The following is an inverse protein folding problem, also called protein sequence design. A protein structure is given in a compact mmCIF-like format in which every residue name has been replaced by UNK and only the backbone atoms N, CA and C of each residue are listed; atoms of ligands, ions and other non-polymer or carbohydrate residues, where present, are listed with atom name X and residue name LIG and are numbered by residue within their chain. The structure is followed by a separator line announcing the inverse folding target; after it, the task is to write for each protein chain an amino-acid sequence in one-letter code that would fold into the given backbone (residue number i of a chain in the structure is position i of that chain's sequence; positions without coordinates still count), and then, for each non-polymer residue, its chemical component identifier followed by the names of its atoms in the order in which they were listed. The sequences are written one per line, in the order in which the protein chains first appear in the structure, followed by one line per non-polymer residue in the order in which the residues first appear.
data_IF_792469031394
#
_entry.id   IF_792469031394
#
_cell.length_a   1.000
_cell.length_b   1.000
_cell.length_c   1.000
_cell.angle_alpha   90.00
_cell.angle_beta   90.00
_cell.angle_gamma   90.00
#
_symmetry.space_group_name_H-M   'P 1'
#
loop_
_entity.id
_entity.type
_entity.pdbx_description
1 polymer ?
#
# COMPACT_ATOMS: atom_id res chain seq x y z
N UNK A 1 37.34 -29.07 -7.38
CA UNK A 1 37.12 -30.84 -8.16
C UNK A 1 35.70 -30.95 -7.73
N UNK A 2 34.42 -31.68 -8.85
CA UNK A 2 34.12 -31.41 -10.24
C UNK A 2 32.38 -31.38 -10.35
N UNK A 3 31.92 -30.47 -10.57
CA UNK A 3 31.73 -29.71 -11.73
C UNK A 3 31.26 -30.83 -12.83
N UNK A 4 30.10 -30.10 -13.72
CA UNK A 4 28.90 -30.55 -14.75
C UNK A 4 27.77 -31.03 -14.14
N UNK A 5 26.64 -30.80 -14.68
CA UNK A 5 25.68 -30.27 -15.43
C UNK A 5 24.33 -29.41 -14.98
N UNK A 6 23.91 -29.01 -16.47
CA UNK A 6 21.83 -28.86 -16.15
C UNK A 6 21.75 -29.48 -17.38
N UNK A 7 19.61 -29.08 -17.76
CA UNK A 7 19.96 -29.57 -19.06
C UNK A 7 18.25 -29.28 -18.70
N UNK A 8 17.64 -28.17 -18.86
CA UNK A 8 16.09 -27.91 -19.55
C UNK A 8 15.40 -28.43 -20.30
N UNK A 9 13.43 -28.13 -20.31
CA UNK A 9 12.96 -27.97 -21.36
C UNK A 9 11.30 -28.35 -20.75
N UNK A 10 9.95 -27.49 -21.04
CA UNK A 10 9.20 -26.78 -22.03
C UNK A 10 8.31 -27.55 -22.39
N UNK A 11 7.05 -26.08 -22.36
CA UNK A 11 5.79 -26.62 -21.99
C UNK A 11 5.46 -26.71 -23.71
N UNK A 12 4.35 -27.52 -24.04
CA UNK A 12 3.32 -27.35 -25.28
C UNK A 12 1.73 -27.14 -24.66
N UNK A 13 1.19 -26.15 -25.44
CA UNK A 13 -0.13 -25.31 -25.60
C UNK A 13 -0.88 -25.63 -27.11
N UNK A 14 -1.71 -25.86 -27.06
CA UNK A 14 -2.57 -25.13 -28.61
C UNK A 14 -3.49 -25.35 -28.06
N UNK A 15 -4.49 -24.01 -28.10
CA UNK A 15 -5.46 -23.38 -29.22
C UNK A 15 -6.57 -24.12 -29.74
N UNK A 16 -8.13 -23.68 -29.37
CA UNK A 16 -8.79 -22.55 -30.26
C UNK A 16 -9.92 -21.83 -29.90
N UNK A 17 -9.97 -20.45 -29.74
CA UNK A 17 -10.94 -19.60 -31.14
C UNK A 17 -12.51 -20.36 -30.71
N UNK A 18 -13.60 -19.03 -30.80
CA UNK A 18 -13.65 -17.54 -31.79
C UNK A 18 -14.80 -17.15 -30.83
N UNK A 19 -14.85 -15.64 -30.75
CA UNK A 19 -15.84 -15.27 -31.55
C UNK A 19 -17.37 -15.15 -31.29
N UNK A 20 -19.01 -14.30 -31.40
CA UNK A 20 -18.65 -12.98 -31.64
C UNK A 20 -19.98 -12.25 -31.67
N UNK A 21 -20.06 -10.54 -31.34
CA UNK A 21 -20.95 -9.77 -32.03
C UNK A 21 -22.11 -9.92 -30.74
N UNK A 22 -22.57 -8.86 -30.18
CA UNK A 22 -23.71 -7.68 -30.65
C UNK A 22 -25.25 -8.03 -30.65
N UNK A 23 -25.84 -7.27 -30.03
CA UNK A 23 -27.27 -6.96 -30.40
C UNK A 23 -27.72 -5.54 -29.31
N UNK A 24 -28.20 -4.09 -30.26
CA UNK A 24 -28.89 -2.76 -29.34
C UNK A 24 -30.37 -3.28 -29.29
N UNK A 25 -30.39 -2.19 -28.17
CA UNK A 25 -32.21 -1.40 -28.45
C UNK A 25 -31.86 -0.24 -27.83
N UNK A 26 -32.10 1.01 -28.44
CA UNK A 26 -32.68 2.30 -28.15
C UNK A 26 -34.35 2.14 -27.48
N UNK A 27 -34.62 3.01 -26.44
CA UNK A 27 -35.03 3.88 -27.28
C UNK A 27 -36.06 5.03 -26.16
N UNK A 28 -35.55 6.28 -26.29
CA UNK A 28 -35.95 7.29 -25.41
C UNK A 28 -37.60 7.37 -25.62
N UNK A 29 -38.34 7.86 -24.69
CA UNK A 29 -39.09 8.98 -24.64
C UNK A 29 -40.36 9.05 -23.36
N UNK A 30 -40.19 10.19 -22.94
CA UNK A 30 -40.45 11.65 -22.96
C UNK A 30 -40.68 12.27 -22.11
N UNK A 31 -40.79 13.49 -21.45
CA UNK A 31 -40.83 15.03 -20.81
C UNK A 31 -41.54 16.01 -20.81
N UNK A 32 -42.14 17.12 -20.40
CA UNK A 32 -42.46 16.89 -19.09
C UNK A 32 -43.73 16.80 -18.53
N UNK A 33 -44.72 18.37 -18.59
CA UNK A 33 -44.26 19.81 -18.81
C UNK A 33 -44.63 20.73 -17.69
N UNK A 34 -43.81 21.68 -17.11
CA UNK A 34 -44.28 23.09 -16.45
C UNK A 34 -45.24 23.65 -15.67
N UNK A 35 -44.62 24.58 -14.74
CA UNK A 35 -45.41 25.95 -14.73
C UNK A 35 -44.30 26.65 -13.89
N UNK A 36 -43.95 28.19 -14.00
CA UNK A 36 -43.15 29.24 -13.72
C UNK A 36 -44.08 30.33 -13.28
N UNK A 37 -43.49 30.57 -12.10
CA UNK A 37 -43.38 32.42 -11.98
C UNK A 37 -42.93 33.11 -10.46
N UNK A 38 -41.90 33.07 -9.97
CA UNK A 38 -41.59 34.55 -10.04
C UNK A 38 -41.64 34.92 -8.56
N UNK A 39 -41.36 36.44 -7.93
CA UNK A 39 -40.18 36.67 -8.08
C UNK A 39 -39.84 37.47 -6.58
N UNK A 40 -38.20 37.91 -6.48
CA UNK A 40 -37.39 38.90 -5.72
C UNK A 40 -38.04 39.68 -4.37
N UNK A 41 -37.16 39.15 -3.63
CA UNK A 41 -36.60 40.14 -2.40
C UNK A 41 -35.16 39.99 -1.91
N UNK A 42 -34.56 40.68 -2.20
CA UNK A 42 -32.83 41.09 -1.48
C UNK A 42 -32.61 42.21 -0.84
N UNK A 43 -31.85 41.43 0.41
CA UNK A 43 -30.74 42.39 0.93
C UNK A 43 -30.15 41.90 2.06
N UNK A 44 -28.72 42.52 2.34
CA UNK A 44 -27.94 42.50 3.92
C UNK A 44 -28.02 41.39 4.96
N UNK A 45 -27.43 40.68 4.99
CA UNK A 45 -26.35 40.88 6.29
C UNK A 45 -25.36 39.75 6.08
N UNK A 46 -24.02 40.42 6.98
CA UNK A 46 -22.79 40.15 6.90
C UNK A 46 -22.45 38.91 7.71
N UNK A 47 -21.42 37.90 7.72
CA UNK A 47 -20.79 36.65 7.96
C UNK A 47 -20.50 36.64 9.69
N UNK A 48 -21.11 35.82 10.54
CA UNK A 48 -21.01 35.40 11.87
C UNK A 48 -20.05 34.04 12.10
N UNK A 49 -18.98 34.52 12.68
CA UNK A 49 -17.87 33.34 12.92
C UNK A 49 -18.01 33.06 14.57
N UNK A 50 -18.97 31.58 14.62
CA UNK A 50 -18.91 30.48 15.98
C UNK A 50 -18.49 29.41 15.66
N UNK A 51 -17.84 28.93 16.66
CA UNK A 51 -17.28 27.56 16.79
C UNK A 51 -18.81 26.62 17.32
N UNK A 52 -17.88 25.34 17.55
CA UNK A 52 -18.81 24.37 18.02
C UNK A 52 -19.69 23.32 17.65
N UNK A 53 -19.20 22.29 17.02
CA UNK A 53 -20.36 21.12 16.36
C UNK A 53 -19.71 20.16 16.97
N UNK A 54 -19.97 19.30 18.09
CA UNK A 54 -20.00 18.16 18.82
C UNK A 54 -20.03 17.03 17.29
N UNK A 55 -18.06 16.35 17.69
CA UNK A 55 -17.48 15.09 17.02
C UNK A 55 -18.61 14.32 17.29
N UNK A 56 -19.97 14.03 16.48
CA UNK A 56 -20.33 12.23 16.87
C UNK A 56 -18.98 11.40 16.81
N UNK A 57 -19.18 10.65 18.27
CA UNK A 57 -18.24 9.38 18.13
C UNK A 57 -18.30 8.33 17.19
N UNK A 58 -18.20 8.14 16.13
CA UNK A 58 -18.48 7.54 14.96
C UNK A 58 -18.23 5.78 15.88
N UNK A 59 -19.50 5.38 15.39
CA UNK A 59 -19.61 3.50 16.23
C UNK A 59 -18.13 3.03 15.55
N UNK A 60 -17.51 2.51 16.50
CA UNK A 60 -16.29 1.45 16.15
C UNK A 60 -16.87 -0.04 15.82
N UNK A 61 -16.86 0.03 14.08
CA UNK A 61 -17.23 -1.63 13.98
C UNK A 61 -16.38 -2.23 13.37
N UNK A 62 -16.01 -3.62 13.36
CA UNK A 62 -15.03 -4.74 12.60
C UNK A 62 -15.67 -4.54 11.46
N UNK A 63 -14.57 -3.99 10.25
CA UNK A 63 -14.84 -4.09 8.90
C UNK A 63 -14.13 -5.10 7.85
N UNK A 64 -14.96 -5.17 6.70
CA UNK A 64 -15.15 -6.01 6.09
C UNK A 64 -13.48 -7.06 5.71
N UNK A 65 -12.57 -6.16 5.83
CA UNK A 65 -11.87 -6.65 5.56
C UNK A 65 -10.66 -7.36 6.84
N UNK A 66 -10.92 -5.98 8.10
CA UNK A 66 -10.47 -6.97 9.50
C UNK A 66 -11.42 -8.50 9.70
N UNK A 67 -13.03 -8.45 9.06
CA UNK A 67 -12.95 -9.62 9.15
C UNK A 67 -11.89 -11.02 8.46
N UNK A 68 -12.85 -10.61 7.69
CA UNK A 68 -11.15 -11.73 6.82
C UNK A 68 -9.68 -11.79 6.88
N UNK A 69 -9.14 -10.59 7.51
CA UNK A 69 -7.75 -10.77 8.25
C UNK A 69 -7.34 -11.28 9.18
N UNK A 70 -9.23 -11.87 9.98
CA UNK A 70 -9.24 -12.24 11.22
C UNK A 70 -9.24 -13.74 11.21
N UNK A 71 -9.89 -13.94 10.17
CA UNK A 71 -10.44 -15.16 9.59
C UNK A 71 -9.06 -15.78 9.12
N UNK A 72 -8.65 -15.37 8.02
CA UNK A 72 -7.42 -15.74 7.32
C UNK A 72 -6.33 -16.00 8.07
N UNK A 73 -6.04 -15.40 9.07
CA UNK A 73 -5.13 -15.58 10.10
C UNK A 73 -5.38 -16.80 10.59
N UNK A 74 -6.46 -17.37 11.76
CA UNK A 74 -6.84 -17.98 11.92
C UNK A 74 -7.23 -19.07 11.31
N UNK A 75 -7.05 -19.72 10.22
CA UNK A 75 -7.08 -20.55 8.98
C UNK A 75 -5.36 -21.06 8.77
N UNK A 76 -4.85 -19.84 8.73
CA UNK A 76 -3.16 -20.05 8.35
C UNK A 76 -2.52 -20.65 9.96
N UNK A 77 -2.86 -20.20 11.14
CA UNK A 77 -2.29 -20.72 12.70
C UNK A 77 -2.82 -22.13 12.59
N UNK A 78 -4.24 -22.11 12.32
CA UNK A 78 -4.72 -23.68 12.43
C UNK A 78 -4.13 -24.41 11.52
N UNK A 79 -4.06 -24.41 10.57
CA UNK A 79 -2.99 -25.53 9.53
C UNK A 79 -1.53 -25.77 9.75
N UNK A 80 -1.13 -25.27 10.83
CA UNK A 80 0.34 -24.95 11.23
C UNK A 80 0.42 -25.75 12.83
N UNK A 81 -0.60 -26.20 13.12
CA UNK A 81 -0.11 -26.43 14.61
C UNK A 81 0.64 -27.87 14.87
N UNK A 82 1.84 -27.65 16.14
CA UNK A 82 2.50 -29.10 16.29
C UNK A 82 1.85 -29.58 18.08
N UNK A 83 1.85 -30.92 17.66
CA UNK A 83 2.04 -31.95 16.57
C UNK A 83 0.58 -31.91 15.26
N UNK A 84 1.33 -32.25 14.20
CA UNK A 84 -0.19 -32.31 12.79
C UNK A 84 -1.24 -32.45 13.61
N UNK A 85 -2.58 -32.04 13.09
CA UNK A 85 -3.75 -32.36 13.17
C UNK A 85 -4.34 -33.17 12.04
N UNK A 86 -4.85 -34.08 12.39
CA UNK A 86 -5.52 -34.84 11.06
C UNK A 86 -7.00 -34.45 10.97
N UNK A 87 -7.52 -33.84 11.87
CA UNK A 87 -9.05 -33.38 11.91
C UNK A 87 -9.00 -32.24 11.51
N UNK A 88 -8.11 -31.08 11.64
CA UNK A 88 -8.28 -29.36 11.48
C UNK A 88 -9.06 -28.87 10.39
N UNK A 89 -10.35 -28.66 11.00
CA UNK A 89 -11.94 -27.67 10.33
C UNK A 89 -11.24 -26.51 9.55
N UNK A 90 -11.33 -26.21 8.48
CA UNK A 90 -11.40 -24.47 8.53
C UNK A 90 -12.78 -23.91 8.59
N UNK A 91 -12.43 -22.89 9.26
CA UNK A 91 -12.95 -21.76 9.43
C UNK A 91 -13.67 -20.95 9.11
N UNK A 92 -15.36 -20.34 9.27
CA UNK A 92 -16.15 -19.59 8.18
C UNK A 92 -16.26 -18.63 9.15
N UNK A 93 -16.97 -17.66 8.51
CA UNK A 93 -17.18 -16.45 9.09
C UNK A 93 -19.01 -16.88 9.61
N UNK A 94 -19.37 -16.33 10.84
CA UNK A 94 -20.32 -16.39 11.29
C UNK A 94 -21.18 -15.41 12.10
N UNK A 95 -22.11 -14.52 11.13
CA UNK A 95 -22.93 -13.36 11.73
C UNK A 95 -23.56 -13.34 13.36
N UNK A 96 -23.75 -14.41 13.82
CA UNK A 96 -24.34 -14.43 14.57
C UNK A 96 -23.42 -14.83 15.76
N UNK A 97 -22.05 -15.32 15.91
CA UNK A 97 -21.23 -15.36 16.46
C UNK A 97 -20.59 -14.12 16.53
N UNK A 98 -20.75 -13.45 15.19
CA UNK A 98 -20.07 -11.80 15.80
C UNK A 98 -20.77 -11.30 15.95
N UNK A 99 -22.51 -10.96 16.08
CA UNK A 99 -23.22 -9.98 16.88
C UNK A 99 -23.18 -10.52 18.26
N UNK A 100 -23.04 -11.66 18.82
CA UNK A 100 -22.56 -12.40 20.47
C UNK A 100 -21.27 -11.69 20.78
N UNK A 101 -20.67 -11.73 20.44
CA UNK A 101 -19.24 -11.00 20.34
C UNK A 101 -19.25 -9.67 20.73
N UNK A 102 -20.16 -8.47 19.40
CA UNK A 102 -20.33 -7.39 20.25
C UNK A 102 -21.46 -7.22 21.14
N UNK A 103 -21.58 -8.17 21.04
CA UNK A 103 -22.94 -7.52 22.55
C UNK A 103 -22.11 -7.78 23.50
N UNK A 104 -21.61 -8.90 24.09
CA UNK A 104 -20.31 -9.24 24.82
C UNK A 104 -19.48 -8.17 25.40
N UNK A 105 -18.79 -7.55 24.12
CA UNK A 105 -17.98 -6.51 23.76
C UNK A 105 -18.47 -5.26 24.51
N UNK A 106 -19.75 -5.30 24.41
CA UNK A 106 -20.58 -3.70 24.58
C UNK A 106 -20.70 -3.80 26.51
N UNK A 107 -20.79 -4.82 26.43
CA UNK A 107 -20.38 -4.56 28.59
C UNK A 107 -19.21 -4.53 28.89
N UNK A 108 -17.98 -4.12 28.44
CA UNK A 108 -17.22 -3.92 28.92
C UNK A 108 -15.98 -4.56 29.72
N UNK A 109 -16.49 -5.83 29.64
CA UNK A 109 -15.89 -6.74 30.63
C UNK A 109 -15.02 -7.35 29.96
N UNK A 110 -14.00 -7.51 30.97
CA UNK A 110 -12.70 -8.28 30.26
C UNK A 110 -12.78 -10.09 30.79
N UNK A 111 -13.49 -10.84 30.62
CA UNK A 111 -14.13 -12.26 30.82
C UNK A 111 -14.60 -12.90 29.49
N UNK A 112 -14.56 -13.86 29.60
CA UNK A 112 -15.06 -15.22 28.73
C UNK A 112 -16.80 -14.76 28.90
N UNK A 113 -17.30 -14.87 28.02
CA UNK A 113 -18.58 -14.45 27.52
C UNK A 113 -19.93 -15.28 28.56
N UNK A 114 -21.00 -15.66 28.12
CA UNK A 114 -21.76 -16.01 29.44
C UNK A 114 -21.46 -17.82 29.77
N UNK A 115 -21.16 -17.82 31.04
CA UNK A 115 -20.87 -19.02 31.11
C UNK A 115 -21.30 -20.37 30.42
N UNK A 116 -23.34 -20.00 30.27
CA UNK A 116 -23.55 -21.38 29.43
C UNK A 116 -23.24 -21.51 28.28
N UNK A 117 -22.73 -20.53 27.29
CA UNK A 117 -21.81 -20.91 25.99
C UNK A 117 -20.67 -21.13 25.74
N UNK A 118 -19.98 -21.68 26.83
CA UNK A 118 -18.41 -21.22 26.73
C UNK A 118 -18.66 -23.23 27.13
N UNK A 119 -19.51 -23.91 26.84
CA UNK A 119 -19.57 -25.48 27.11
C UNK A 119 -19.60 -25.56 25.01
N UNK A 120 -20.18 -24.75 24.47
CA UNK A 120 -20.18 -24.88 23.31
C UNK A 120 -19.43 -23.80 22.03
N UNK A 121 -19.08 -22.86 22.32
CA UNK A 121 -18.16 -22.07 21.68
C UNK A 121 -17.13 -21.98 22.12
N UNK A 122 -16.06 -21.93 21.40
CA UNK A 122 -14.24 -21.65 22.06
C UNK A 122 -14.43 -19.82 21.45
N UNK A 123 -13.55 -19.17 23.10
CA UNK A 123 -13.80 -17.81 23.09
C UNK A 123 -12.08 -17.84 23.51
N UNK A 124 -11.79 -17.06 22.18
CA UNK A 124 -10.40 -15.95 22.66
C UNK A 124 -10.60 -15.17 23.25
N UNK A 125 -10.39 -14.40 24.52
CA UNK A 125 -10.08 -12.55 25.34
C UNK A 125 -9.10 -12.33 24.56
N UNK A 126 -8.84 -11.38 23.75
CA UNK A 126 -7.14 -11.38 22.68
C UNK A 126 -6.15 -11.39 23.54
N UNK A 127 -5.37 -11.95 23.28
CA UNK A 127 -3.70 -12.23 23.27
C UNK A 127 -3.60 -12.58 24.64
N UNK A 128 -4.41 -14.21 25.21
CA UNK A 128 -4.03 -14.99 25.55
C UNK A 128 -3.73 -16.47 25.45
N UNK A 129 -3.12 -17.17 24.91
CA UNK A 129 -3.13 -18.77 24.51
C UNK A 129 -2.98 -19.47 25.65
N UNK A 130 -3.63 -20.03 26.15
CA UNK A 130 -3.75 -20.59 27.36
C UNK A 130 -5.14 -21.36 27.66
N UNK A 131 -4.81 -22.49 28.26
CA UNK A 131 -6.30 -23.49 28.69
C UNK A 131 -7.48 -23.46 27.36
N UNK A 132 -6.87 -24.14 26.50
CA UNK A 132 -8.02 -24.48 25.31
C UNK A 132 -9.12 -25.38 26.11
N UNK A 133 -10.19 -25.79 25.65
CA UNK A 133 -11.46 -26.45 26.35
C UNK A 133 -11.24 -27.85 26.10
N UNK A 134 -12.00 -27.82 27.26
CA UNK A 134 -12.06 -29.07 28.04
C UNK A 134 -10.57 -30.01 28.75
N UNK A 135 -10.85 -30.49 30.21
CA UNK A 135 -10.18 -30.93 30.83
C UNK A 135 -9.87 -32.50 30.61
N UNK A 136 -9.04 -32.90 29.44
CA UNK A 136 -8.41 -34.42 29.83
C UNK A 136 -8.95 -34.79 27.69
N UNK A 137 -8.97 -34.08 27.30
CA UNK A 137 -9.30 -34.17 25.97
C UNK A 137 -8.37 -33.59 25.05
N UNK A 138 -7.38 -34.25 24.03
CA UNK A 138 -6.78 -33.22 23.36
C UNK A 138 -7.89 -32.75 22.11
N UNK A 139 -7.02 -30.81 21.67
CA UNK A 139 -7.89 -30.32 21.23
C UNK A 139 -7.99 -30.51 19.35
N UNK A 140 -7.20 -31.86 19.18
CA UNK A 140 -7.62 -32.19 17.87
C UNK A 140 -7.09 -33.87 18.07
N UNK A 141 -7.06 -34.45 16.71
CA UNK A 141 -6.66 -35.44 16.15
C UNK A 141 -5.39 -35.38 15.97
N UNK A 142 -3.99 -36.36 16.63
CA UNK A 142 -2.76 -36.32 15.85
C UNK A 142 -2.89 -36.70 14.36
N UNK A 143 -2.30 -36.87 14.11
CA UNK A 143 -1.86 -37.25 12.26
C UNK A 143 -1.06 -36.53 11.18
N UNK A 144 -1.12 -37.32 10.30
CA UNK A 144 -1.14 -36.95 9.15
C UNK A 144 -2.27 -35.42 8.39
N UNK A 145 -1.79 -34.22 7.95
CA UNK A 145 -3.26 -33.73 7.73
C UNK A 145 -3.91 -34.05 6.61
N UNK A 146 -5.72 -33.48 7.41
CA UNK A 146 -6.81 -34.29 6.61
C UNK A 146 -6.85 -35.70 7.08
N UNK A 147 -5.90 -36.61 7.37
CA UNK A 147 -6.45 -37.40 7.09
C UNK A 147 -7.52 -38.62 8.40
N UNK A 148 -8.12 -37.11 8.89
CA UNK A 148 -9.59 -37.93 9.44
C UNK A 148 -10.41 -36.53 9.72
N UNK A 149 -10.58 -36.23 8.25
CA UNK A 149 -11.61 -35.06 8.08
C UNK A 149 -13.54 -35.61 8.91
N UNK A 150 -13.54 -34.89 9.64
CA UNK A 150 -15.23 -35.11 9.86
C UNK A 150 -15.91 -35.24 8.35
N UNK A 151 -17.01 -35.89 8.08
CA UNK A 151 -17.77 -36.56 7.16
C UNK A 151 -18.67 -35.33 6.64
N UNK A 152 -18.58 -34.53 7.36
CA UNK A 152 -19.22 -32.98 7.56
C UNK A 152 -18.66 -31.89 6.14
N UNK A 153 -17.13 -32.47 5.66
CA UNK A 153 -16.06 -31.51 5.10
C UNK A 153 -16.03 -32.12 3.59
N UNK A 154 -16.48 -33.61 3.62
CA UNK A 154 -16.69 -34.16 2.16
C UNK A 154 -15.21 -34.81 1.74
N UNK A 155 -14.29 -34.72 2.80
CA UNK A 155 -13.26 -35.00 2.26
C UNK A 155 -12.11 -34.21 1.84
N UNK A 156 -12.25 -33.04 1.52
CA UNK A 156 -11.63 -31.80 0.96
C UNK A 156 -10.39 -31.73 2.39
N UNK A 157 -8.98 -31.21 1.58
CA UNK A 157 -8.34 -30.87 2.07
C UNK A 157 -7.31 -29.26 1.66
N UNK A 158 -7.36 -28.40 1.98
CA UNK A 158 -6.89 -27.52 1.65
C UNK A 158 -5.82 -26.52 2.81
N UNK A 159 -3.94 -26.40 2.79
CA UNK A 159 -3.56 -25.79 3.40
C UNK A 159 -3.74 -26.38 4.88
N UNK A 160 -3.39 -28.10 5.03
CA UNK A 160 -3.62 -28.66 6.08
C UNK A 160 -4.93 -28.82 6.92
N UNK A 161 -5.99 -27.86 6.57
CA UNK A 161 -7.26 -28.32 7.13
C UNK A 161 -8.82 -28.98 6.12
N UNK A 162 -8.91 -29.55 6.61
CA UNK A 162 -10.46 -29.90 6.15
C UNK A 162 -10.99 -29.07 5.77
N UNK A 163 -11.61 -29.16 4.29
CA UNK A 163 -12.45 -28.16 3.71
C UNK A 163 -13.55 -28.80 2.85
N UNK A 164 -14.24 -27.74 2.75
CA UNK A 164 -16.01 -28.36 1.71
C UNK A 164 -16.17 -27.76 0.77
N UNK A 165 -16.28 -27.61 -0.05
CA UNK A 165 -16.37 -26.96 -1.65
C UNK A 165 -17.83 -26.71 -1.18
N UNK A 166 -18.22 -25.44 -1.36
CA UNK A 166 -19.84 -24.44 -1.29
C UNK A 166 -19.58 -24.02 -0.16
N UNK A 167 -18.64 -24.05 0.62
CA UNK A 167 -18.60 -22.76 2.26
C UNK A 167 -18.26 -21.48 2.15
N UNK A 168 -18.11 -21.22 0.26
CA UNK A 168 -18.05 -19.66 0.20
C UNK A 168 -19.11 -19.11 -0.08
N UNK A 169 -19.76 -18.59 1.30
CA UNK A 169 -20.82 -17.42 1.12
C UNK A 169 -19.50 -16.26 0.67
N UNK A 170 -19.81 -15.85 -0.75
CA UNK A 170 -19.19 -14.99 -1.69
C UNK A 170 -19.86 -13.55 -0.71
N UNK A 171 -19.18 -12.82 0.32
CA UNK A 171 -19.71 -11.66 0.31
C UNK A 171 -19.25 -10.62 -0.84
N UNK A 172 -20.19 -10.08 -1.44
CA UNK A 172 -20.36 -9.15 -2.42
C UNK A 172 -19.33 -8.39 -2.01
N UNK A 173 -18.18 -7.57 -3.40
CA UNK A 173 -17.20 -6.17 -2.85
C UNK A 173 -18.24 -5.05 -3.02
N UNK A 174 -18.58 -4.37 -1.61
CA UNK A 174 -19.33 -3.03 -1.47
C UNK A 174 -17.45 -2.56 -1.54
N UNK A 175 -17.98 -1.22 -2.85
CA UNK A 175 -17.01 -0.95 -3.72
C UNK A 175 -15.94 -0.08 -2.42
N UNK A 176 -14.81 -0.41 -2.67
CA UNK A 176 -13.54 -0.09 -2.12
C UNK A 176 -13.58 1.76 -2.22
N UNK A 177 -14.19 2.47 -1.26
CA UNK A 177 -13.53 3.94 -1.24
C UNK A 177 -11.46 3.92 -2.02
N UNK A 178 -11.29 3.57 -3.24
CA UNK A 178 -9.62 4.08 -3.69
C UNK A 178 -9.59 5.36 -4.06
N UNK A 179 -8.44 5.73 -3.73
CA UNK A 179 -8.15 7.13 -4.13
C UNK A 179 -8.24 7.37 -5.73
N UNK A 180 -9.31 6.83 -6.29
CA UNK A 180 -9.46 7.95 -7.56
C UNK A 180 -10.34 9.30 -7.67
N UNK A 181 -9.69 10.05 -8.35
CA UNK A 181 -10.22 11.00 -8.52
C UNK A 181 -10.82 11.03 -9.75
N UNK A 182 -12.37 11.43 -9.82
CA UNK A 182 -12.71 11.31 -11.08
C UNK A 182 -11.92 12.45 -12.04
N UNK A 183 -11.59 12.29 -13.25
CA UNK A 183 -11.37 13.17 -14.18
C UNK A 183 -12.09 14.63 -13.88
N UNK A 184 -11.75 15.87 -13.56
CA UNK A 184 -12.42 16.94 -13.72
C UNK A 184 -12.21 17.81 -15.39
N UNK A 185 -13.21 17.60 -15.73
CA UNK A 185 -13.31 17.76 -17.15
C UNK A 185 -12.87 19.08 -17.43
N UNK A 186 -12.04 18.97 -18.66
CA UNK A 186 -10.88 19.76 -19.12
C UNK A 186 -12.21 21.25 -19.62
N UNK A 187 -11.88 22.02 -19.00
CA UNK A 187 -12.23 23.40 -18.89
C UNK A 187 -11.52 24.00 -20.36
N UNK A 188 -12.03 24.59 -21.39
CA UNK A 188 -11.15 25.33 -22.36
C UNK A 188 -10.94 26.40 -22.13
N UNK A 189 -9.76 26.77 -21.66
CA UNK A 189 -9.29 28.61 -21.52
C UNK A 189 -8.31 28.75 -22.36
N UNK A 190 -9.20 29.23 -24.12
CA UNK A 190 -8.16 29.91 -25.08
C UNK A 190 -7.43 30.49 -24.26
N UNK A 191 -5.79 30.28 -23.88
CA UNK A 191 -5.11 31.64 -23.96
C UNK A 191 -3.90 31.65 -24.90
N UNK A 192 -4.21 32.80 -25.66
CA UNK A 192 -3.32 33.56 -26.85
C UNK A 192 -2.22 32.95 -26.49
N UNK A 193 -0.91 32.66 -27.37
CA UNK A 193 0.17 32.28 -27.40
C UNK A 193 0.44 34.30 -27.62
N UNK A 194 1.55 34.36 -26.34
CA UNK A 194 2.25 36.03 -26.23
C UNK A 194 3.92 35.20 -26.63
N UNK A 195 4.34 34.83 -27.58
CA UNK A 195 5.80 34.89 -27.32
C UNK A 195 6.65 36.25 -26.95
N UNK A 196 7.47 35.30 -26.20
CA UNK A 196 8.63 36.49 -25.67
C UNK A 196 10.05 35.74 -25.64
N UNK A 197 10.80 36.05 -26.73
CA UNK A 197 12.24 35.54 -26.83
C UNK A 197 13.29 35.66 -25.81
N UNK A 198 14.23 35.31 -25.45
CA UNK A 198 15.58 35.27 -24.91
C UNK A 198 15.61 35.99 -23.24
N UNK A 199 15.90 35.55 -22.35
CA UNK A 199 17.38 35.22 -22.55
C UNK A 199 18.15 34.29 -21.27
N UNK A 200 19.11 33.43 -21.57
CA UNK A 200 20.11 32.87 -20.47
C UNK A 200 19.82 32.14 -19.08
N UNK A 201 18.86 31.51 -19.07
CA UNK A 201 19.70 30.20 -18.58
C UNK A 201 19.30 28.95 -18.42
N UNK A 202 20.61 28.50 -19.16
CA UNK A 202 20.62 27.14 -19.88
C UNK A 202 20.98 25.95 -18.99
N UNK A 203 20.91 26.33 -17.26
CA UNK A 203 21.09 25.39 -16.42
C UNK A 203 19.89 24.69 -15.88
N UNK A 204 18.76 25.06 -15.62
CA UNK A 204 17.85 24.97 -15.03
C UNK A 204 17.11 23.38 -15.17
N UNK A 205 16.89 22.79 -13.92
CA UNK A 205 15.99 21.39 -13.57
C UNK A 205 14.67 21.59 -14.51
N UNK A 206 14.19 21.04 -15.63
CA UNK A 206 12.84 21.68 -16.08
C UNK A 206 11.25 20.93 -14.28
N UNK A 207 11.44 19.96 -14.57
CA UNK A 207 10.45 19.21 -13.47
C UNK A 207 11.73 19.35 -12.02
N UNK A 208 10.99 20.41 -10.98
CA UNK A 208 11.05 20.37 -9.64
C UNK A 208 10.63 19.42 -8.83
N UNK A 209 9.74 18.45 -9.11
CA UNK A 209 9.17 17.13 -8.26
C UNK A 209 9.89 16.79 -7.62
N UNK A 210 10.33 16.46 -6.68
CA UNK A 210 10.84 16.07 -5.64
C UNK A 210 10.33 14.42 -4.89
N UNK A 211 10.50 13.56 -4.22
CA UNK A 211 9.89 12.50 -3.68
C UNK A 211 10.21 12.40 -2.29
N UNK A 212 11.28 13.39 -1.98
CA UNK A 212 11.10 13.52 -0.66
C UNK A 212 10.28 14.65 -0.09
N UNK A 213 9.93 14.69 1.22
CA UNK A 213 9.09 15.52 1.54
C UNK A 213 9.61 16.06 3.17
N UNK A 214 10.31 17.42 2.90
CA UNK A 214 10.65 18.43 4.68
C UNK A 214 10.07 18.00 5.23
N UNK A 215 10.28 17.67 6.46
CA UNK A 215 9.07 17.41 7.42
C UNK A 215 9.67 17.63 9.08
N UNK A 216 8.79 18.70 9.78
CA UNK A 216 9.60 18.96 11.35
C UNK A 216 9.62 18.04 11.88
N UNK A 217 10.47 17.62 13.13
CA UNK A 217 10.67 16.77 14.09
C UNK A 217 9.25 16.36 14.57
N UNK A 218 7.89 17.27 14.89
CA UNK A 218 7.07 16.79 15.43
C UNK A 218 6.03 15.94 14.43
N UNK A 219 6.57 16.14 13.17
CA UNK A 219 5.33 15.49 12.03
C UNK A 219 5.14 13.92 12.18
N UNK A 220 4.21 13.71 12.56
CA UNK A 220 3.55 12.26 12.30
C UNK A 220 2.89 11.78 11.23
N UNK A 221 3.67 10.46 10.80
CA UNK A 221 3.27 9.42 9.79
C UNK A 221 1.25 9.40 9.27
N UNK A 222 0.36 9.86 10.11
CA UNK A 222 -0.54 9.88 9.87
C UNK A 222 -0.94 11.05 9.50
N UNK A 223 0.05 12.68 9.46
CA UNK A 223 -0.85 13.85 9.65
C UNK A 223 -0.56 14.48 7.82
N UNK A 224 0.38 13.86 7.89
CA UNK A 224 0.43 14.42 6.60
C UNK A 224 0.53 13.95 4.85
N UNK A 225 -0.58 12.88 5.04
CA UNK A 225 -0.23 11.84 4.26
C UNK A 225 -1.80 11.26 3.43
N UNK A 226 -2.34 12.08 2.79
CA UNK A 226 -3.38 11.91 1.72
C UNK A 226 -3.77 12.22 0.01
N UNK A 227 -3.45 10.73 -0.32
CA UNK A 227 -3.80 10.81 -2.11
C UNK A 227 -1.92 10.83 -2.65
N UNK A 228 -1.16 11.22 -2.55
CA UNK A 228 0.00 10.66 -3.04
C UNK A 228 1.05 9.71 -1.92
N UNK A 229 2.35 9.38 -2.60
CA UNK A 229 3.29 8.01 -2.27
C UNK A 229 4.41 9.21 -1.46
N UNK A 230 3.91 9.10 -0.41
CA UNK A 230 4.89 9.68 1.28
C UNK A 230 5.76 8.16 1.43
N UNK A 231 6.24 7.76 0.87
CA UNK A 231 7.60 6.53 1.34
C UNK A 231 9.28 7.48 1.56
N UNK A 232 9.39 8.41 1.58
CA UNK A 232 10.71 9.38 1.64
C UNK A 232 10.55 10.67 2.32
N UNK A 233 11.04 10.80 3.63
CA UNK A 233 11.16 12.24 4.39
C UNK A 233 12.28 12.46 4.63
N UNK A 234 12.55 13.96 4.49
CA UNK A 234 13.67 14.51 4.65
C UNK A 234 13.31 15.12 6.59
N UNK A 235 14.47 14.68 7.31
CA UNK A 235 14.24 14.86 8.26
C UNK A 235 15.46 16.25 9.02
N UNK A 236 14.95 17.15 9.54
CA UNK A 236 16.41 18.50 9.97
C UNK A 236 17.13 17.81 10.82
N UNK A 237 18.26 18.43 11.62
CA UNK A 237 19.04 18.09 12.76
C UNK A 237 18.26 18.49 13.95
N UNK A 238 18.70 18.43 14.83
CA UNK A 238 18.01 18.73 16.50
C UNK A 238 16.95 17.78 16.49
N UNK A 239 16.19 16.46 15.73
CA UNK A 239 14.84 16.02 16.33
C UNK A 239 15.44 15.28 17.71
N UNK A 240 16.17 15.28 18.14
CA UNK A 240 16.27 14.14 19.70
C UNK A 240 15.78 14.92 20.77
N UNK A 241 15.98 16.35 20.75
CA UNK A 241 15.36 17.15 21.80
C UNK A 241 14.13 17.59 21.52
N UNK A 242 13.49 17.48 20.51
CA UNK A 242 12.19 17.24 20.20
C UNK A 242 10.69 16.35 21.24
N UNK A 243 10.32 17.29 21.55
CA UNK A 243 9.00 16.78 22.49
C UNK A 243 7.88 15.37 21.71
N UNK A 244 8.22 15.29 20.79
CA UNK A 244 7.23 14.62 19.79
C UNK A 244 7.20 13.26 20.19
N UNK A 245 6.34 12.65 20.50
CA UNK A 245 6.31 11.50 21.17
C UNK A 245 6.41 9.78 19.78
N UNK A 246 7.33 8.91 20.40
CA UNK A 246 7.56 7.78 19.66
C UNK A 246 6.82 6.41 20.64
N UNK A 247 6.49 5.46 19.86
CA UNK A 247 5.16 4.44 20.11
C UNK A 247 5.93 2.98 19.52
N UNK A 248 6.47 2.24 20.51
CA UNK A 248 6.96 1.21 19.69
C UNK A 248 8.43 0.87 19.88
N UNK A 249 8.69 0.22 19.28
CA UNK A 249 10.51 0.00 19.12
C UNK A 249 10.25 -1.45 17.84
N UNK A 250 11.06 -1.11 16.78
CA UNK A 250 11.02 -1.45 14.90
C UNK A 250 9.41 -1.55 14.34
N UNK A 251 8.62 -1.64 14.88
CA UNK A 251 7.52 -1.20 14.51
C UNK A 251 6.95 -0.36 15.18
N UNK A 252 6.59 1.37 14.50
CA UNK A 252 6.34 2.72 15.40
C UNK A 252 4.56 2.77 15.19
N UNK A 253 4.05 3.31 15.41
CA UNK A 253 2.66 3.54 15.66
C UNK A 253 2.32 4.81 14.74
N UNK A 254 1.84 4.40 13.86
CA UNK A 254 1.55 5.87 12.85
C UNK A 254 1.20 7.39 13.11
N UNK A 255 0.85 7.36 15.01
CA UNK A 255 1.24 8.49 15.57
C UNK A 255 2.29 9.27 16.34
N UNK A 256 3.05 8.46 15.77
CA UNK A 256 4.62 8.58 16.35
C UNK A 256 5.81 9.84 15.56
N UNK A 257 6.09 10.63 15.85
CA UNK A 257 7.16 11.33 15.11
C UNK A 257 8.12 10.27 13.94
N UNK A 258 8.39 10.86 12.75
CA UNK A 258 8.62 10.07 11.55
C UNK A 258 10.34 10.35 12.12
N UNK A 259 10.96 11.31 12.20
CA UNK A 259 12.25 11.66 12.52
C UNK A 259 12.62 10.66 13.65
N UNK A 260 11.89 11.16 14.75
CA UNK A 260 12.75 10.64 16.07
C UNK A 260 12.20 9.18 16.12
N UNK A 261 11.64 8.58 15.46
CA UNK A 261 11.21 6.81 14.95
C UNK A 261 12.41 6.87 14.76
N UNK A 262 13.37 7.00 13.66
CA UNK A 262 14.21 7.03 12.67
C UNK A 262 15.65 6.85 13.44
N UNK A 263 15.32 8.00 14.11
CA UNK A 263 17.03 8.34 15.31
C UNK A 263 16.87 7.01 16.27
N UNK A 264 15.73 7.01 16.65
CA UNK A 264 15.46 5.63 18.04
C UNK A 264 16.25 4.22 17.00
N UNK A 265 15.80 4.48 15.62
CA UNK A 265 16.05 2.52 15.31
C UNK A 265 17.23 2.90 14.73
N UNK A 266 18.09 4.09 14.29
CA UNK A 266 19.26 4.15 14.14
C UNK A 266 19.65 4.15 12.37
N UNK A 267 19.10 4.43 11.60
CA UNK A 267 18.51 5.48 10.10
C UNK A 267 19.25 6.51 9.94
N UNK A 268 19.06 7.39 10.72
CA UNK A 268 19.64 8.54 10.92
C UNK A 268 20.18 8.96 12.43
N UNK A 269 21.18 10.13 12.74
CA UNK A 269 21.89 10.75 13.59
C UNK A 269 20.96 11.67 13.80
N UNK A 270 21.54 12.63 14.51
CA UNK A 270 20.85 14.20 14.92
C UNK A 270 21.43 14.91 13.90
N UNK A 271 21.84 14.66 13.28
CA UNK A 271 22.12 15.91 11.94
C UNK A 271 21.15 15.45 11.13
N UNK A 272 19.87 14.96 11.20
CA UNK A 272 19.03 14.36 10.44
C UNK A 272 19.35 13.81 8.79
N UNK A 273 18.69 14.02 7.67
CA UNK A 273 18.71 13.01 6.39
C UNK A 273 17.70 12.81 6.17
N UNK A 274 17.61 12.09 5.44
CA UNK A 274 16.72 10.96 4.39
C UNK A 274 16.32 9.64 5.10
N UNK A 275 14.60 9.96 4.87
CA UNK A 275 14.14 8.24 5.87
C UNK A 275 13.00 7.33 5.07
N UNK A 276 13.06 6.56 4.57
CA UNK A 276 12.25 5.82 3.69
C UNK A 276 11.29 5.00 4.95
N UNK A 277 10.15 5.06 4.31
CA UNK A 277 8.95 4.74 5.40
C UNK A 277 7.84 3.84 5.03
N UNK A 278 7.73 2.44 5.42
CA UNK A 278 7.20 1.47 4.71
C UNK A 278 5.68 1.43 6.04
N UNK A 279 4.69 1.88 5.48
CA UNK A 279 3.27 1.86 6.36
C UNK A 279 3.56 0.26 6.28
N UNK A 280 2.84 -0.25 7.23
CA UNK A 280 2.77 -1.75 7.78
C UNK A 280 1.71 -2.11 8.42
N UNK A 281 0.95 -3.11 8.41
CA UNK A 281 -0.45 -3.39 9.15
C UNK A 281 -0.55 -3.42 10.56
N UNK A 282 -1.82 -3.64 11.27
CA UNK A 282 -2.25 -3.42 12.74
C UNK A 282 -1.20 -4.28 13.18
N UNK A 283 -0.27 -4.01 14.35
CA UNK A 283 -0.14 -4.61 15.12
C UNK A 283 -0.89 -4.71 16.48
N UNK A 284 -1.11 -5.69 17.23
CA UNK A 284 -1.55 -5.28 18.51
C UNK A 284 -1.07 -4.78 19.48
N UNK A 285 0.47 -4.86 19.97
CA UNK A 285 1.00 -3.98 21.30
C UNK A 285 2.12 -3.39 20.16
N UNK A 286 2.41 -2.60 20.93
CA UNK A 286 4.33 -1.70 20.67
C UNK A 286 4.89 -2.19 22.12
N UNK A 287 5.96 -2.41 21.83
CA UNK A 287 7.02 -2.29 23.21
C UNK A 287 7.47 -1.35 23.38
N UNK A 288 8.18 -0.72 24.29
CA UNK A 288 9.23 0.34 24.86
C UNK A 288 10.55 -0.20 24.63
N UNK A 289 11.68 0.73 24.02
CA UNK A 289 12.78 0.75 24.46
C UNK A 289 13.54 1.58 24.87
N UNK A 290 14.88 2.41 24.39
CA UNK A 290 15.51 3.07 24.68
C UNK A 290 16.57 2.65 24.05
N UNK A 291 17.11 3.45 22.81
CA UNK A 291 18.19 3.42 22.00
C UNK A 291 18.10 4.83 20.92
N UNK A 292 19.97 5.17 20.88
CA UNK A 292 20.10 6.67 20.38
C UNK A 292 19.40 7.41 20.79
N UNK A 293 19.38 8.17 22.60
CA UNK A 293 18.53 8.81 23.12
C UNK A 293 17.31 8.88 23.04
N UNK A 294 16.94 8.09 22.44
CA UNK A 294 15.36 8.10 22.45
C UNK A 294 14.43 7.19 22.85
N UNK A 295 13.83 7.71 24.17
CA UNK A 295 13.23 6.58 24.61
C UNK A 295 11.55 6.38 24.35
N UNK A 296 10.91 5.23 23.94
CA UNK A 296 9.83 5.05 22.95
C UNK A 296 8.59 4.82 24.16
N UNK A 297 7.53 5.02 24.20
CA UNK A 297 5.93 4.44 25.01
C UNK A 297 5.70 3.29 24.37
N UNK A 298 5.34 2.39 25.73
CA UNK A 298 5.11 0.88 24.83
C UNK A 298 3.07 1.74 24.63
N UNK A 299 2.54 0.51 24.44
CA UNK A 299 1.02 0.53 23.71
C UNK A 299 0.50 -1.13 24.07
N UNK A 300 -0.42 -1.31 24.36
CA UNK A 300 -1.31 -2.52 24.77
C UNK A 300 -3.02 -2.60 23.73
N UNK A 301 -3.08 -1.11 23.15
CA UNK A 301 -3.75 -1.52 22.00
C UNK A 301 -3.93 -1.47 20.50
N UNK A 302 -4.25 -2.14 19.84
CA UNK A 302 -4.00 -2.46 18.23
C UNK A 302 -4.16 -1.10 17.50
N UNK A 303 -3.35 -0.54 16.53
CA UNK A 303 -3.31 0.42 16.23
C UNK A 303 -2.47 -0.05 14.77
N UNK A 304 -2.03 0.56 13.65
CA UNK A 304 -1.78 0.81 12.33
C UNK A 304 -0.24 0.99 13.06
N UNK A 305 0.36 0.47 12.32
CA UNK A 305 1.81 0.75 12.41
C UNK A 305 3.03 1.13 10.95
N UNK A 306 4.35 1.45 11.50
CA UNK A 306 5.16 1.60 10.28
C UNK A 306 6.59 0.87 11.02
N UNK A 307 7.74 1.03 9.60
CA UNK A 307 8.85 0.87 9.61
C UNK A 307 9.80 1.86 9.18
N UNK A 308 10.65 2.12 9.45
CA UNK A 308 11.76 3.28 8.70
C UNK A 308 12.69 2.45 8.74
N UNK A 309 13.63 2.75 7.29
CA UNK A 309 14.21 2.14 6.45
C UNK A 309 15.61 3.48 6.02
N UNK A 310 17.09 3.15 5.48
CA UNK A 310 18.30 3.90 5.51
C UNK A 310 17.98 4.32 3.69
N UNK A 311 17.63 5.47 3.75
CA UNK A 311 18.03 5.85 1.90
C UNK A 311 19.63 5.60 1.78
N UNK A 312 19.45 4.44 0.66
CA UNK A 312 20.91 4.13 0.28
C UNK A 312 20.96 4.76 -0.91
N UNK A 313 22.23 5.24 -1.31
CA UNK A 313 22.50 5.86 -2.40
C UNK A 313 23.49 4.48 -3.25
N UNK A 314 23.28 4.84 -5.05
CA UNK A 314 23.80 3.34 -5.72
C UNK A 314 23.91 4.11 -7.02
N UNK A 315 25.08 4.57 -7.73
CA UNK A 315 25.74 4.65 -8.83
C UNK A 315 25.16 3.62 -10.10
N UNK A 316 24.42 4.22 -10.94
CA UNK A 316 24.03 3.01 -11.77
C UNK A 316 24.51 3.50 -13.34
N UNK A 317 24.62 2.69 -14.37
CA UNK A 317 24.86 2.30 -15.98
C UNK A 317 23.48 3.01 -16.54
N UNK A 318 23.81 3.56 -17.51
CA UNK A 318 22.48 4.36 -18.61
C UNK A 318 21.73 3.42 -18.77
N UNK A 319 21.81 2.30 -18.78
CA UNK A 319 21.44 1.09 -18.75
C UNK A 319 20.26 0.26 -18.53
N UNK A 320 20.33 0.45 -16.81
CA UNK A 320 20.16 -0.11 -15.95
C UNK A 320 18.43 0.71 -15.23
N UNK A 321 17.74 -0.56 -15.22
CA UNK A 321 16.40 -0.52 -15.09
C UNK A 321 15.88 -0.65 -13.81
N UNK A 322 14.59 -0.46 -13.72
CA UNK A 322 14.27 -0.50 -12.12
C UNK A 322 13.61 -1.73 -12.06
N UNK A 323 13.50 -2.65 -13.08
CA UNK A 323 13.41 -4.78 -12.56
C UNK A 323 14.33 -5.26 -12.28
N UNK A 324 15.51 -4.34 -12.50
CA UNK A 324 16.71 -5.12 -12.15
C UNK A 324 16.99 -4.62 -11.03
N UNK A 325 16.82 -2.93 -10.59
CA UNK A 325 17.37 -2.32 -9.23
C UNK A 325 16.43 -2.77 -8.08
N UNK A 326 15.20 -2.67 -8.43
CA UNK A 326 14.38 -2.62 -7.38
C UNK A 326 12.83 -2.81 -7.37
N UNK A 327 12.56 -4.03 -7.83
CA UNK A 327 11.27 -4.35 -8.63
C UNK A 327 10.46 -4.17 -7.30
N UNK A 328 9.20 -4.04 -8.12
CA UNK A 328 8.00 -3.38 -7.50
C UNK A 328 7.48 -4.74 -6.33
N UNK A 329 7.66 -4.75 -4.98
CA UNK A 329 6.33 -5.65 -4.34
C UNK A 329 5.49 -4.82 -3.56
N UNK A 330 4.08 -5.78 -3.01
CA UNK A 330 3.31 -4.89 -2.51
C UNK A 330 3.98 -5.11 -1.12
N UNK A 331 3.82 -4.81 0.24
CA UNK A 331 2.75 -3.59 0.00
C UNK A 331 3.52 -2.57 -0.62
N UNK A 332 4.91 -2.10 -0.69
CA UNK A 332 5.78 -0.77 -1.23
C UNK A 332 7.66 -1.80 -1.32
N UNK A 333 8.01 -1.24 -2.07
CA UNK A 333 9.32 -1.26 -2.57
C UNK A 333 9.89 0.31 -2.52
N UNK A 334 10.95 0.23 -1.61
CA UNK A 334 12.02 1.43 -1.80
C UNK A 334 13.00 1.23 -2.62
N UNK A 335 13.38 2.12 -3.51
CA UNK A 335 14.50 2.40 -4.25
C UNK A 335 15.75 2.92 -3.53
N UNK A 336 16.93 2.62 -3.96
CA UNK A 336 18.26 3.42 -3.57
C UNK A 336 17.95 4.74 -4.05
N UNK A 337 18.72 6.23 -4.02
CA UNK A 337 18.47 7.02 -4.63
C UNK A 337 19.65 6.81 -5.77
N UNK A 338 19.48 7.08 -7.13
CA UNK A 338 20.06 6.81 -7.61
C UNK A 338 21.22 7.93 -8.19
N UNK A 339 22.14 7.56 -8.62
CA UNK A 339 23.36 8.45 -9.00
C UNK A 339 23.27 8.09 -10.89
N UNK A 340 23.02 8.78 -11.44
CA UNK A 340 23.26 8.70 -12.83
C UNK A 340 24.31 9.40 -13.44
N UNK A 341 24.98 8.59 -14.49
CA UNK A 341 26.13 9.49 -15.24
C UNK A 341 26.18 10.30 -16.43
N UNK A 342 27.37 10.80 -16.69
CA UNK A 342 27.00 11.79 -17.78
C UNK A 342 26.57 11.03 -19.15
N UNK A 343 26.08 12.05 -19.91
CA UNK A 343 25.77 11.19 -21.40
C UNK A 343 24.70 10.16 -21.67
N UNK A 344 23.89 10.12 -21.08
CA UNK A 344 22.89 8.67 -21.12
C UNK A 344 21.67 8.93 -22.18
N UNK A 345 21.61 10.24 -23.01
CA UNK A 345 21.18 10.19 -24.27
C UNK A 345 21.74 10.09 -25.53
N UNK A 346 23.01 10.36 -25.43
CA UNK A 346 23.93 8.99 -26.21
C UNK A 346 24.10 7.32 -26.07
N UNK A 347 23.25 7.17 -24.88
CA UNK A 347 23.36 5.55 -24.56
C UNK A 347 22.47 5.01 -25.60
N UNK A 348 22.69 3.65 -26.28
CA UNK A 348 22.30 2.66 -27.19
C UNK A 348 20.78 2.61 -27.01
N UNK A 349 19.89 3.54 -27.93
CA UNK A 349 18.18 3.11 -27.63
C UNK A 349 18.01 1.57 -27.56
N UNK A 350 18.54 1.02 -28.23
CA UNK A 350 17.74 -0.56 -28.00
C UNK A 350 18.02 -1.29 -26.72
N UNK A 351 19.13 -0.91 -25.99
CA UNK A 351 19.71 -1.33 -24.52
C UNK A 351 18.76 -0.59 -23.29
N UNK A 352 18.62 1.26 -23.87
CA UNK A 352 18.42 1.77 -22.55
C UNK A 352 17.20 2.87 -23.03
N UNK A 353 16.28 1.42 -23.52
CA UNK A 353 14.51 1.73 -23.87
C UNK A 353 14.03 2.81 -22.82
N UNK A 354 13.45 3.41 -23.14
CA UNK A 354 12.33 4.63 -22.89
C UNK A 354 11.22 4.22 -23.44
N UNK A 355 9.75 3.75 -22.15
CA UNK A 355 8.25 3.16 -22.70
C UNK A 355 7.51 4.36 -22.06
N UNK A 356 6.86 5.31 -22.46
CA UNK A 356 6.13 5.76 -21.13
C UNK A 356 6.03 7.04 -21.21
N UNK A 357 4.82 7.90 -20.42
CA UNK A 357 5.45 9.03 -20.47
C UNK A 357 5.21 9.90 -19.00
N UNK A 358 5.90 10.65 -17.96
CA UNK A 358 5.44 10.90 -16.62
C UNK A 358 5.64 9.72 -15.60
N UNK A 359 5.32 8.16 -16.19
CA UNK A 359 4.99 7.18 -15.46
C UNK A 359 5.25 5.92 -16.48
N UNK A 360 6.23 5.28 -16.29
CA UNK A 360 7.78 4.69 -17.28
C UNK A 360 7.15 3.01 -16.90
N UNK A 361 7.40 2.68 -17.72
CA UNK A 361 7.26 0.93 -17.57
C UNK A 361 8.78 0.27 -16.93
N UNK A 362 8.82 -0.49 -15.91
CA UNK A 362 9.87 -0.95 -15.19
C UNK A 362 10.83 -1.48 -16.12
N UNK A 363 10.99 -1.42 -17.29
CA UNK A 363 12.02 -1.80 -18.14
C UNK A 363 12.53 -1.14 -18.75
N UNK A 364 12.36 0.51 -18.47
CA UNK A 364 12.87 1.42 -18.70
C UNK A 364 13.63 1.64 -18.41
N UNK A 365 15.23 2.47 -18.92
CA UNK A 365 16.35 3.05 -18.50
C UNK A 365 15.66 3.79 -17.63
N UNK A 366 16.31 4.03 -15.88
CA UNK A 366 16.04 4.92 -15.19
C UNK A 366 16.84 6.47 -15.99
N UNK A 367 18.11 6.05 -16.31
CA UNK A 367 18.55 7.77 -16.57
C UNK A 367 18.16 8.08 -17.85
N UNK A 368 17.55 7.38 -18.81
CA UNK A 368 17.17 8.30 -19.99
C UNK A 368 16.01 8.63 -19.61
N UNK A 369 14.59 7.81 -18.58
CA UNK A 369 13.83 8.42 -18.32
C UNK A 369 13.35 9.63 -17.33
N UNK A 370 14.50 9.40 -16.55
CA UNK A 370 14.93 10.58 -16.07
C UNK A 370 15.27 11.99 -16.72
N UNK A 371 16.37 12.08 -18.04
CA UNK A 371 16.67 12.82 -18.97
C UNK A 371 15.06 12.98 -19.68
N UNK A 372 14.38 12.35 -20.07
CA UNK A 372 12.86 12.35 -20.45
C UNK A 372 11.90 13.54 -19.99
N UNK A 373 11.78 12.71 -18.68
CA UNK A 373 10.70 13.43 -17.49
C UNK A 373 11.29 14.98 -16.87
N UNK A 374 13.02 15.29 -17.35
CA UNK A 374 13.69 16.90 -17.48
C UNK A 374 14.13 17.16 -16.01
N UNK A 375 14.01 15.93 -15.11
CA UNK A 375 14.18 15.96 -13.85
C UNK A 375 15.95 15.76 -13.47
N UNK A 376 16.89 15.45 -14.32
CA UNK A 376 18.27 15.31 -14.36
C UNK A 376 18.52 15.84 -15.88
N UNK A 377 19.77 16.57 -16.15
CA UNK A 377 20.49 16.99 -17.85
C UNK A 377 20.95 15.79 -17.88
N UNK A 378 21.41 15.68 -19.09
CA UNK A 378 22.56 14.61 -19.65
C UNK A 378 24.34 14.85 -19.10
N UNK A 379 24.50 15.78 -18.15
CA UNK A 379 25.75 16.02 -17.03
C UNK A 379 25.45 14.68 -16.11
N UNK A 380 24.41 13.93 -15.69
CA UNK A 380 24.41 13.33 -14.81
C UNK A 380 23.39 14.07 -13.92
N UNK A 381 23.46 13.32 -12.55
CA UNK A 381 23.13 13.46 -11.27
C UNK A 381 22.34 13.07 -10.14
N UNK A 382 21.73 13.05 -9.30
CA UNK A 382 20.94 12.50 -8.37
C UNK A 382 19.89 12.26 -8.64
N UNK A 383 18.65 11.14 -8.94
CA UNK A 383 17.56 10.75 -9.31
C UNK A 383 16.70 9.78 -8.66
N UNK A 384 15.32 10.22 -7.81
CA UNK A 384 14.34 9.56 -7.07
C UNK A 384 13.75 8.64 -7.85
N UNK A 385 14.02 7.51 -7.61
CA UNK A 385 12.69 6.30 -8.01
C UNK A 385 11.85 5.73 -7.24
N UNK A 386 10.52 5.73 -7.64
CA UNK A 386 9.45 5.49 -7.23
C UNK A 386 9.02 4.07 -8.42
N UNK A 387 8.84 2.68 -7.59
CA UNK A 387 8.33 1.50 -8.31
C UNK A 387 7.16 1.96 -7.84
N UNK A 388 6.21 0.80 -9.00
CA UNK A 388 4.63 1.40 -8.90
C UNK A 388 3.99 0.03 -9.38
N UNK A 389 2.71 -0.30 -8.73
CA UNK A 389 1.87 -1.39 -10.03
C UNK A 389 1.67 -1.30 -11.64
N UNK A 390 1.52 -1.55 -12.56
CA UNK A 390 1.52 -1.44 -14.10
C UNK A 390 0.29 -0.58 -13.90
N UNK A 391 0.81 0.19 -15.44
CA UNK A 391 -0.36 1.12 -16.28
C UNK A 391 -0.72 0.03 -17.33
N UNK A 392 -2.49 -0.30 -17.60
CA UNK A 392 -2.64 -0.62 -18.54
C UNK A 392 -2.15 0.02 -19.80
N UNK A 393 -2.01 0.89 -19.97
CA UNK A 393 -1.05 1.48 -21.15
C UNK A 393 -0.32 2.78 -21.01
N UNK A 394 0.56 2.63 -22.35
CA UNK A 394 2.12 3.78 -21.58
C UNK A 394 1.49 4.23 -23.23
N UNK A 395 2.00 5.71 -22.90
CA UNK A 395 1.78 6.82 -24.24
C UNK A 395 3.48 7.30 -24.53
N UNK A 396 3.42 7.12 -25.60
CA UNK A 396 4.78 7.91 -26.68
C UNK A 396 4.85 8.97 -26.32
N UNK A 397 5.88 9.87 -25.90
CA UNK A 397 6.40 11.47 -26.11
C UNK A 397 7.28 11.94 -26.65
N UNK A 398 8.28 13.32 -27.23
CA UNK A 398 9.33 13.72 -27.41
C UNK A 398 9.80 14.61 -26.09
N UNK A 399 10.04 14.48 -25.57
CA UNK A 399 10.52 15.17 -24.54
C UNK A 399 11.63 15.25 -23.87
N UNK A 400 12.88 16.22 -23.89
CA UNK A 400 14.10 17.03 -23.74
C UNK A 400 15.01 15.94 -24.40
N UNK A 401 14.97 15.84 -25.89
CA UNK A 401 15.73 15.65 -26.86
C UNK A 401 15.75 13.69 -26.71
N UNK A 402 14.60 13.41 -25.99
CA UNK A 402 14.49 11.78 -25.81
C UNK A 402 13.07 11.15 -26.83
N UNK A 403 12.89 10.69 -27.42
CA UNK A 403 11.65 9.65 -27.90
C UNK A 403 11.24 8.62 -26.60
N UNK A 404 10.11 8.47 -26.38
CA UNK A 404 9.65 7.44 -25.71
C UNK A 404 8.78 6.48 -26.53
N UNK A 405 8.60 5.26 -26.38
CA UNK A 405 7.83 4.16 -26.98
C UNK A 405 6.28 3.96 -26.13
N UNK A 406 5.49 3.81 -27.20
CA UNK A 406 3.83 3.45 -26.57
C UNK A 406 4.49 1.77 -26.36
N UNK A 407 3.51 1.40 -25.17
CA UNK A 407 3.73 -0.10 -25.27
C UNK A 407 1.94 -0.25 -24.41
N UNK A 408 1.23 -1.58 -24.93
CA UNK A 408 -0.27 -2.23 -23.70
C UNK A 408 0.53 -3.16 -23.11
N UNK A 409 0.88 -2.92 -21.75
CA UNK A 409 1.60 -3.17 -21.05
C UNK A 409 0.87 -4.95 -20.61
N UNK A 410 1.83 -6.41 -20.50
CA UNK A 410 1.49 -7.19 -20.33
C UNK A 410 0.90 -7.71 -19.16
N UNK A 411 0.02 -8.67 -18.82
CA UNK A 411 -0.33 -9.07 -17.38
C UNK A 411 0.67 -9.42 -16.41
N UNK A 412 1.29 -8.11 -15.97
CA UNK A 412 2.46 -8.92 -14.78
C UNK A 412 3.49 -7.70 -14.76
N UNK A 413 3.89 -6.85 -15.56
CA UNK A 413 5.02 -5.95 -15.52
C UNK A 413 4.34 -4.43 -14.53
N UNK A 414 5.53 -3.77 -14.29
CA UNK A 414 5.59 -2.46 -13.19
C UNK A 414 5.52 -1.43 -13.69
N UNK A 415 5.58 -0.36 -13.05
CA UNK A 415 5.91 1.16 -13.27
C UNK A 415 6.89 1.51 -12.61
N UNK A 416 7.36 2.82 -13.08
CA UNK A 416 7.81 3.79 -12.16
C UNK A 416 7.67 5.20 -12.46
N UNK A 417 8.02 5.72 -11.34
CA UNK A 417 8.41 7.66 -11.36
C UNK A 417 9.79 7.73 -10.94
N UNK A 418 9.99 8.83 -11.82
CA UNK A 418 11.68 9.80 -11.28
C UNK A 418 11.07 10.90 -10.67
N UNK A 419 11.56 11.57 -9.94
CA UNK A 419 11.93 12.85 -9.11
C UNK A 419 13.11 12.93 -9.31
N UNK A 420 12.84 14.61 -9.36
CA UNK A 420 13.95 15.44 -9.22
C UNK A 420 14.64 15.68 -7.43
N UNK A 421 16.50 15.49 -7.47
CA UNK A 421 16.94 15.95 -6.32
C UNK A 421 17.38 17.14 -6.40
N UNK A 422 16.92 17.90 -6.14
CA UNK A 422 17.02 19.75 -5.74
C UNK A 422 17.83 20.01 -4.15
#
# INVERSE_FOLDING_TARGET
MIAISAISSALLFSLLCEASTVVLLNSTDSSPPTNNFADIEATVNAPLDSADIPKARRKRYISQNDMIAILDYHNQIRGKVFPPAANMEYMVWDENLAKSAEAWAATCIWDHGPPYLLRFLGQNLSVRTGRGNWWGHAPYKHGRPCSACPPSFGGGCRENLCYKEGSDRYYPPREEETNEIERQQAQVHDTRVRTRSDDSNRNEVISTQQMSQIVSCEVRLRDQCKGTTCNRYECPAGCLDSKAKVIGSVHYEMQSSICRAAIHYGIIDNEGGWVDVTRQGRKHYFIKSNRNGVQTIRKYQSANSFTVSKVTVQAVTCETTVEQLCPFHKPASHCPRVYCPRNCMQANPHYARVIGSRVYSDLSSICRAAVHAGVVRNHGGYVDVMPMDKRKTYTASFQNGIFSESLQNPPGGKAFRVFAVV
#
